data_IF_901025494231
#
_entry.id   IF_901025494231
#
_cell.length_a   1.000
_cell.length_b   1.000
_cell.length_c   1.000
_cell.angle_alpha   90.00
_cell.angle_beta   90.00
_cell.angle_gamma   90.00
#
_symmetry.space_group_name_H-M   'P 1'
#
loop_
_entity.id
_entity.type
_entity.pdbx_description
1 polymer ?
#
# COMPACT_ATOMS: atom_id res chain seq x y z
N UNK A 1 -1.19 -23.42 11.71
CA UNK A 1 -1.43 -21.63 11.66
C UNK A 1 -3.54 -21.97 10.78
N UNK A 2 -3.75 -21.51 11.70
CA UNK A 2 -5.62 -21.13 10.65
C UNK A 2 -5.91 -20.04 10.15
N UNK A 3 -5.32 -19.95 9.00
CA UNK A 3 -5.90 -18.23 8.71
C UNK A 3 -7.49 -18.46 8.47
N UNK A 4 -8.40 -16.96 8.23
CA UNK A 4 -9.34 -16.72 7.99
C UNK A 4 -10.29 -17.48 6.71
N UNK A 5 -9.22 -18.12 6.06
CA UNK A 5 -9.74 -18.87 4.70
C UNK A 5 -9.73 -20.37 5.12
N UNK A 6 -9.43 -20.92 6.31
CA UNK A 6 -8.83 -22.11 6.78
C UNK A 6 -7.09 -22.13 6.92
N UNK A 7 -7.10 -23.90 6.35
CA UNK A 7 -5.32 -23.84 6.46
C UNK A 7 -4.49 -23.21 5.90
N UNK A 8 -3.68 -22.41 6.18
CA UNK A 8 -2.84 -21.32 6.09
C UNK A 8 -1.71 -21.84 4.89
N UNK A 9 -2.25 -21.22 3.85
CA UNK A 9 -0.57 -22.26 2.63
C UNK A 9 0.37 -21.05 2.39
N UNK A 10 0.51 -20.32 2.12
CA UNK A 10 1.01 -19.00 2.25
C UNK A 10 1.82 -18.51 3.37
N UNK A 11 2.88 -17.67 3.37
CA UNK A 11 3.67 -16.90 4.58
C UNK A 11 4.21 -15.83 3.93
N UNK A 12 4.22 -14.60 4.70
CA UNK A 12 4.48 -13.56 4.24
C UNK A 12 4.89 -12.32 5.43
N UNK A 13 5.49 -11.13 4.82
CA UNK A 13 5.34 -10.47 6.14
C UNK A 13 4.90 -9.06 5.99
N UNK A 14 4.57 -8.48 7.35
CA UNK A 14 4.17 -7.03 7.00
C UNK A 14 4.87 -6.07 8.01
N UNK A 15 5.75 -5.14 8.41
CA UNK A 15 6.40 -4.68 9.02
C UNK A 15 5.69 -2.92 8.67
N UNK A 16 5.73 -2.82 10.48
CA UNK A 16 4.91 -1.66 10.33
C UNK A 16 5.73 -0.85 11.78
N UNK A 17 5.53 0.66 11.73
CA UNK A 17 6.67 1.52 12.93
C UNK A 17 5.82 2.12 14.23
N UNK A 18 4.06 1.28 13.90
CA UNK A 18 3.35 1.61 15.07
C UNK A 18 4.22 1.64 16.22
N UNK A 19 3.48 2.66 17.76
CA UNK A 19 4.31 3.08 18.45
C UNK A 19 5.71 3.07 18.39
N UNK A 20 6.92 3.27 17.54
CA UNK A 20 8.42 3.74 17.65
C UNK A 20 8.75 4.45 16.48
N UNK A 21 7.99 4.71 15.42
CA UNK A 21 7.88 5.74 14.18
C UNK A 21 6.47 6.49 13.95
N UNK A 22 6.08 7.39 13.96
CA UNK A 22 4.83 8.45 13.03
C UNK A 22 5.77 9.34 13.20
N UNK A 23 5.32 9.94 11.89
CA UNK A 23 5.66 11.19 11.13
C UNK A 23 4.14 12.08 10.60
N UNK A 24 4.24 13.30 11.32
CA UNK A 24 3.24 14.20 10.43
C UNK A 24 3.63 14.88 8.87
N UNK A 25 3.01 15.36 8.09
CA UNK A 25 3.51 16.01 6.82
C UNK A 25 4.81 15.29 6.54
N UNK A 26 5.05 16.21 5.40
CA UNK A 26 6.91 16.03 4.71
C UNK A 26 6.58 15.16 3.51
N UNK A 27 8.12 15.23 3.14
CA UNK A 27 8.44 13.79 2.23
C UNK A 27 8.10 12.50 2.77
N UNK A 28 7.77 11.27 2.08
CA UNK A 28 8.23 10.03 2.58
C UNK A 28 8.11 9.41 1.34
N UNK A 29 9.48 8.43 1.52
CA UNK A 29 10.06 7.79 0.15
C UNK A 29 10.39 6.11 0.72
N UNK A 30 10.19 5.29 -0.67
CA UNK A 30 10.86 4.00 -0.44
C UNK A 30 11.16 3.73 -1.85
N UNK A 31 12.49 3.22 -2.28
CA UNK A 31 12.98 2.72 -3.62
C UNK A 31 13.09 1.04 -2.92
N UNK A 32 11.75 0.47 -4.31
CA UNK A 32 11.28 -0.78 -4.10
C UNK A 32 10.90 -1.29 -5.52
N UNK A 33 12.00 -2.87 -5.38
CA UNK A 33 11.56 -3.40 -6.30
C UNK A 33 10.36 -4.69 -5.90
N UNK A 34 9.08 -4.77 -6.58
CA UNK A 34 7.85 -5.48 -6.54
C UNK A 34 8.09 -6.98 -7.24
N UNK A 35 7.38 -7.71 -6.26
CA UNK A 35 7.00 -9.35 -6.87
C UNK A 35 6.03 -8.61 -8.58
N UNK A 36 6.06 -9.58 -8.80
CA UNK A 36 4.89 -10.25 -10.04
C UNK A 36 4.11 -11.13 -10.09
N UNK A 37 3.30 -12.20 -10.52
CA UNK A 37 2.29 -13.08 -10.33
C UNK A 37 0.59 -12.61 -9.80
N UNK A 38 -0.11 -13.63 -10.73
CA UNK A 38 -1.36 -13.64 -10.25
C UNK A 38 -1.52 -13.88 -8.42
N UNK A 39 -2.61 -13.01 -8.14
CA UNK A 39 -2.74 -13.01 -6.42
C UNK A 39 -1.70 -12.79 -5.36
N UNK A 40 -0.62 -12.02 -5.46
CA UNK A 40 0.55 -11.14 -4.88
C UNK A 40 0.05 -9.94 -5.03
N UNK A 41 0.18 -9.29 -4.15
CA UNK A 41 0.01 -7.75 -3.53
C UNK A 41 1.03 -7.21 -2.84
N UNK A 42 1.90 -6.47 -3.09
CA UNK A 42 2.68 -5.86 -2.49
C UNK A 42 2.46 -4.53 -1.87
N UNK A 43 2.50 -3.85 -0.72
CA UNK A 43 1.76 -2.47 -0.61
C UNK A 43 3.28 -1.86 0.14
N UNK A 44 3.16 -0.34 -0.23
CA UNK A 44 3.74 0.44 0.84
C UNK A 44 2.77 2.14 0.83
N UNK A 45 2.39 1.79 2.40
CA UNK A 45 1.22 2.36 2.66
C UNK A 45 1.44 3.14 4.33
N UNK A 46 0.94 4.50 4.65
CA UNK A 46 0.79 4.60 6.22
C UNK A 46 -0.81 4.45 6.46
N UNK A 47 -0.82 4.51 7.57
CA UNK A 47 -1.85 5.01 8.99
C UNK A 47 -2.09 5.73 10.08
N UNK A 48 -3.18 6.41 10.45
CA UNK A 48 -3.33 6.86 10.93
C UNK A 48 -2.54 6.63 12.57
N UNK A 49 -1.75 7.16 13.22
CA UNK A 49 -1.33 6.72 14.40
C UNK A 49 -2.44 6.38 15.95
N UNK A 50 -3.51 6.83 15.59
CA UNK A 50 -4.54 6.78 16.21
C UNK A 50 -5.59 5.87 16.12
N UNK A 51 -5.26 5.01 14.84
CA UNK A 51 -6.23 3.78 14.69
C UNK A 51 -7.05 3.21 15.78
N UNK A 52 -6.18 2.68 16.52
CA UNK A 52 -6.49 2.37 18.15
C UNK A 52 -7.56 2.98 18.78
N UNK A 53 -7.53 4.23 18.70
CA UNK A 53 -8.90 4.97 19.28
C UNK A 53 -9.88 5.35 18.56
N UNK A 54 -9.58 5.28 17.42
CA UNK A 54 -10.68 5.93 16.53
C UNK A 54 -11.23 5.10 15.52
N UNK A 55 -10.21 3.68 15.34
CA UNK A 55 -10.54 2.80 14.43
C UNK A 55 -10.44 3.20 12.92
N UNK A 56 -10.33 2.06 11.57
CA UNK A 56 -10.61 2.41 10.51
C UNK A 56 -12.47 2.57 9.85
N UNK A 57 -11.96 3.39 9.04
CA UNK A 57 -10.95 4.61 8.68
C UNK A 57 -11.18 5.97 9.00
N UNK A 58 -11.51 6.57 10.23
CA UNK A 58 -11.30 7.31 10.95
C UNK A 58 -10.32 7.97 10.91
N UNK A 59 -9.11 6.97 11.20
CA UNK A 59 -7.93 7.04 11.49
C UNK A 59 -7.08 7.67 10.02
N UNK A 60 -7.47 7.34 8.75
CA UNK A 60 -7.25 7.34 7.93
C UNK A 60 -6.26 6.69 7.03
N UNK A 61 -5.74 6.42 5.88
CA UNK A 61 -4.88 6.02 5.24
C UNK A 61 -4.37 6.64 3.95
N UNK A 62 -2.93 6.42 3.75
CA UNK A 62 -2.23 6.89 2.51
C UNK A 62 -1.66 5.81 2.36
N UNK A 63 -2.29 5.09 0.87
CA UNK A 63 -1.36 4.35 -0.08
C UNK A 63 -0.81 4.62 -1.39
N UNK A 64 0.83 4.98 -0.15
CA UNK A 64 1.81 5.39 -1.67
C UNK A 64 1.83 4.55 -3.07
N UNK A 65 1.88 3.62 -2.38
CA UNK A 65 2.21 2.37 -3.74
C UNK A 65 1.30 1.45 -2.97
N UNK A 66 0.18 0.87 -3.95
CA UNK A 66 0.04 -0.99 -4.45
C UNK A 66 0.21 -1.34 -5.65
N UNK A 67 0.37 -2.65 -6.36
CA UNK A 67 -0.30 -3.28 -6.93
C UNK A 67 -0.58 -4.49 -6.65
N UNK A 68 -1.21 -5.11 -8.08
CA UNK A 68 -2.09 -5.80 -8.07
C UNK A 68 -1.25 -6.96 -8.99
N UNK A 69 -0.74 -8.12 -8.93
CA UNK A 69 0.29 -9.00 -9.49
C UNK A 69 -0.25 -9.64 -10.68
N UNK A 70 -1.29 -9.57 -11.01
CA UNK A 70 -1.89 -9.92 -12.62
C UNK A 70 -1.34 -8.75 -13.58
N UNK A 71 -1.50 -7.49 -13.08
CA UNK A 71 -1.33 -5.64 -13.47
C UNK A 71 0.15 -5.31 -13.83
N UNK A 72 1.07 -6.35 -13.80
CA UNK A 72 2.84 -5.87 -13.20
C UNK A 72 2.95 -4.13 -13.83
N UNK A 73 2.70 -3.80 -14.63
CA UNK A 73 2.90 -2.53 -15.18
C UNK A 73 2.54 -1.64 -14.81
N UNK A 74 1.17 -1.54 -13.76
CA UNK A 74 0.48 -0.64 -13.11
C UNK A 74 0.63 -0.59 -11.39
N UNK A 75 0.44 0.50 -11.05
CA UNK A 75 0.51 0.63 -9.49
C UNK A 75 -0.87 1.73 -9.05
N UNK A 76 -1.50 1.75 -8.19
CA UNK A 76 -1.98 2.66 -7.17
C UNK A 76 -1.79 3.02 -6.29
N UNK A 77 -2.06 4.59 -6.49
CA UNK A 77 -1.90 5.47 -4.98
C UNK A 77 -3.29 5.61 -4.60
N UNK A 78 -3.75 5.81 -3.12
CA UNK A 78 -4.66 5.42 -2.82
C UNK A 78 -5.28 6.45 -1.53
N UNK A 79 -6.31 7.02 -1.13
CA UNK A 79 -6.57 7.74 0.14
C UNK A 79 -7.67 7.27 0.56
N UNK A 80 -7.73 6.91 1.70
CA UNK A 80 -8.94 6.26 2.62
C UNK A 80 -9.00 7.10 3.94
N UNK A 81 -10.58 7.29 3.98
CA UNK A 81 -11.35 8.06 5.17
C UNK A 81 -12.34 8.03 5.08
N UNK A 82 -12.99 8.82 6.28
CA UNK A 82 -14.22 8.41 6.64
C UNK A 82 -15.17 9.06 5.38
N UNK A 83 -15.99 8.15 4.83
CA UNK A 83 -16.92 8.64 3.71
C UNK A 83 -15.89 8.19 2.22
N UNK A 84 -15.10 8.15 2.26
CA UNK A 84 -14.01 7.56 1.22
C UNK A 84 -13.38 6.35 1.31
N UNK A 85 -13.54 5.06 2.02
CA UNK A 85 -12.41 4.42 1.59
C UNK A 85 -13.24 2.69 1.32
N UNK A 86 -12.52 1.89 1.04
CA UNK A 86 -12.83 0.62 0.61
C UNK A 86 -12.42 0.67 -0.89
N UNK A 87 -13.52 0.17 -1.50
CA UNK A 87 -13.81 0.42 -3.02
C UNK A 87 -13.91 1.75 -3.66
N UNK A 88 -14.19 2.70 -2.42
CA UNK A 88 -14.42 4.31 -2.23
C UNK A 88 -13.60 5.12 -2.17
N UNK A 89 -12.11 4.35 -1.68
CA UNK A 89 -10.90 5.14 -1.86
C UNK A 89 -10.58 6.09 -2.83
N UNK A 90 -10.30 7.21 -2.68
CA UNK A 90 -9.83 8.96 -3.73
C UNK A 90 -8.14 7.92 -4.09
N UNK A 91 -8.11 7.12 -5.26
CA UNK A 91 -7.37 6.90 -5.90
C UNK A 91 -6.59 7.16 -7.48
N UNK A 92 -5.86 6.81 -7.83
CA UNK A 92 -5.43 7.12 -9.05
C UNK A 92 -4.60 5.65 -9.75
N UNK A 93 -4.31 5.48 -10.84
CA UNK A 93 -3.57 4.30 -11.60
C UNK A 93 -2.65 5.40 -12.00
N UNK A 94 -1.05 4.33 -12.00
CA UNK A 94 0.39 5.18 -12.92
C UNK A 94 0.46 3.67 -13.56
N UNK A 95 0.87 3.76 -15.00
CA UNK A 95 0.89 2.68 -15.23
C UNK A 95 1.99 3.30 -16.60
N UNK A 96 3.08 2.17 -16.35
CA UNK A 96 4.69 2.56 -16.84
C UNK A 96 4.32 2.32 -18.32
N UNK A 97 4.92 3.23 -19.55
CA UNK A 97 4.98 3.25 -20.20
C UNK A 97 5.22 2.16 -21.10
N UNK A 98 5.50 1.65 -22.33
CA UNK A 98 6.13 0.88 -23.55
C UNK A 98 5.70 -0.53 -22.73
N UNK A 99 4.74 -1.28 -21.75
CA UNK A 99 4.80 -2.06 -21.26
C UNK A 99 5.96 -2.70 -20.65
N UNK A 100 6.39 -1.86 -19.78
CA UNK A 100 7.08 -2.58 -18.54
C UNK A 100 6.76 -2.70 -17.12
N UNK A 101 6.89 -3.47 -16.67
CA UNK A 101 6.76 -4.01 -15.27
C UNK A 101 7.49 -3.54 -14.27
N UNK A 102 6.68 -2.99 -12.92
CA UNK A 102 7.67 -2.07 -11.46
C UNK A 102 8.54 -3.67 -11.13
N UNK A 103 8.19 -4.93 -11.73
CA UNK A 103 8.52 -5.94 -11.18
C UNK A 103 9.89 -6.11 -11.73
N UNK A 104 10.46 -5.05 -12.52
CA UNK A 104 11.54 -5.60 -13.76
C UNK A 104 13.24 -4.82 -12.81
N UNK A 105 13.00 -3.57 -12.43
CA UNK A 105 13.77 -2.71 -11.71
C UNK A 105 13.33 -2.17 -10.47
N UNK A 106 14.30 -1.39 -9.64
CA UNK A 106 13.22 -1.01 -8.06
C UNK A 106 12.77 0.98 -8.69
N UNK A 107 11.90 0.81 -8.12
CA UNK A 107 11.35 2.13 -8.42
C UNK A 107 10.94 3.17 -7.11
N UNK A 108 11.17 4.28 -7.47
CA UNK A 108 11.13 5.19 -6.26
C UNK A 108 9.14 5.55 -6.09
N UNK A 109 8.71 5.32 -5.02
CA UNK A 109 7.17 5.45 -4.60
C UNK A 109 7.30 6.56 -3.76
N UNK A 110 6.81 7.59 -3.57
CA UNK A 110 6.88 8.53 -2.70
C UNK A 110 5.41 9.82 -2.54
N UNK A 111 5.73 10.27 -1.53
CA UNK A 111 4.00 11.26 -1.46
C UNK A 111 5.15 12.51 -0.87
N UNK A 112 4.44 13.51 -1.50
CA UNK A 112 4.42 14.92 -0.84
C UNK A 112 3.66 15.18 0.71
N UNK A 113 3.13 15.66 1.22
CA UNK A 113 2.24 15.68 2.37
C UNK A 113 2.34 16.57 3.34
N UNK A 114 1.93 17.86 3.17
CA UNK A 114 1.40 18.90 3.72
C UNK A 114 0.08 19.76 4.27
#
# INVERSE_FOLDING_TARGET
YQCWYGTCEYTSSRLNTSGKFSAAYGHVEARIKIPRGQGIWPAFWMLGDDIGNVGWPNSGEIDIMENVGFEPGTVHGTLHGPGYSGSGGIGAAYTLPNGQAFADDFHTFAVDWA
#
